data_IF_658669322485
#
_entry.id   IF_658669322485
#
_cell.length_a   1.000
_cell.length_b   1.000
_cell.length_c   1.000
_cell.angle_alpha   90.00
_cell.angle_beta   90.00
_cell.angle_gamma   90.00
#
_symmetry.space_group_name_H-M   'P 1'
#
loop_
_entity.id
_entity.type
_entity.pdbx_description
1 polymer ?
#
# COMPACT_ATOMS: atom_id res chain seq x y z
N UNK A 1 -12.18 1.37 9.32
CA UNK A 1 -12.49 3.13 9.45
C UNK A 1 -11.30 3.80 9.89
N UNK A 2 -11.29 4.94 8.93
CA UNK A 2 -9.51 6.03 9.04
C UNK A 2 -9.83 6.49 11.11
N UNK A 3 -8.85 7.13 11.19
CA UNK A 3 -8.76 7.05 12.20
C UNK A 3 -7.21 8.08 12.29
N UNK A 4 -7.54 9.45 13.01
CA UNK A 4 -6.20 10.12 13.23
C UNK A 4 -5.97 11.15 11.91
N UNK A 5 -6.82 10.92 11.02
CA UNK A 5 -6.84 11.90 9.44
C UNK A 5 -7.28 12.68 9.88
N UNK A 6 -6.77 14.31 9.46
CA UNK A 6 -7.36 15.27 9.52
C UNK A 6 -7.29 16.32 7.63
N UNK A 7 -8.27 17.39 8.31
CA UNK A 7 -8.89 17.90 7.10
C UNK A 7 -8.32 17.22 5.66
N UNK A 8 -8.74 16.01 5.11
CA UNK A 8 -9.07 15.77 3.85
C UNK A 8 -9.59 16.47 3.07
N UNK A 9 -8.87 16.36 1.80
CA UNK A 9 -9.32 17.19 1.04
C UNK A 9 -8.91 16.63 -0.16
N UNK A 10 -10.47 16.48 -1.36
CA UNK A 10 -9.77 15.91 -2.67
C UNK A 10 -10.08 17.36 -3.48
N UNK A 11 -8.85 17.07 -4.66
CA UNK A 11 -9.40 18.68 -5.99
C UNK A 11 -10.12 18.22 -6.83
N UNK A 12 -11.07 19.01 -6.86
CA UNK A 12 -12.14 19.17 -8.23
C UNK A 12 -11.54 18.51 -9.50
N UNK A 13 -10.64 18.84 -9.93
CA UNK A 13 -9.45 18.95 -11.38
C UNK A 13 -8.96 17.23 -10.83
N UNK A 14 -8.41 16.72 -10.18
CA UNK A 14 -7.88 15.60 -9.70
C UNK A 14 -8.52 14.34 -8.76
N UNK A 15 -9.51 13.67 -9.42
CA UNK A 15 -10.43 12.75 -8.71
C UNK A 15 -9.82 11.92 -8.50
N UNK A 16 -8.05 11.43 -8.71
CA UNK A 16 -7.44 10.63 -7.80
C UNK A 16 -6.17 10.72 -7.26
N UNK A 17 -6.85 11.83 -6.96
CA UNK A 17 -6.26 12.20 -5.36
C UNK A 17 -6.78 12.39 -3.99
N UNK A 18 -6.36 12.42 -3.07
CA UNK A 18 -6.57 12.60 -1.60
C UNK A 18 -5.61 13.07 -0.65
N UNK A 19 -5.39 14.40 -0.08
CA UNK A 19 -4.54 14.92 0.77
C UNK A 19 -5.14 14.96 2.12
N UNK A 20 -4.38 14.95 3.11
CA UNK A 20 -4.93 14.81 4.89
C UNK A 20 -3.39 15.43 5.29
N UNK A 21 -3.83 15.75 6.21
CA UNK A 21 -3.29 15.88 7.33
C UNK A 21 -3.05 14.68 8.66
N UNK A 22 -2.22 14.45 9.21
CA UNK A 22 -2.34 13.48 10.39
C UNK A 22 -1.26 13.73 11.58
N UNK A 23 -0.95 13.33 12.90
CA UNK A 23 0.21 14.06 13.65
C UNK A 23 0.88 12.47 13.59
N UNK A 24 2.17 12.61 13.09
CA UNK A 24 3.37 12.07 13.28
C UNK A 24 3.59 11.34 14.11
N UNK A 25 3.10 11.66 15.32
CA UNK A 25 3.68 11.17 16.61
C UNK A 25 1.78 9.99 17.08
N UNK A 26 1.35 10.13 16.49
CA UNK A 26 0.25 9.42 16.93
C UNK A 26 -0.13 8.29 15.67
N UNK A 27 -0.53 7.38 15.73
CA UNK A 27 -1.17 6.11 15.10
C UNK A 27 -2.39 6.79 13.95
N UNK A 28 -2.11 6.49 12.41
CA UNK A 28 -3.41 6.78 11.50
C UNK A 28 -3.75 5.58 10.85
N UNK A 29 -4.62 5.54 10.39
CA UNK A 29 -5.08 4.69 9.46
C UNK A 29 -5.90 5.80 8.31
N UNK A 30 -6.07 5.09 7.12
CA UNK A 30 -6.49 5.40 5.77
C UNK A 30 -7.40 4.27 5.57
N UNK A 31 -8.79 4.37 5.14
CA UNK A 31 -9.70 3.36 4.25
C UNK A 31 -10.11 4.40 2.87
N UNK A 32 -9.73 3.67 1.86
CA UNK A 32 -9.94 3.99 0.46
C UNK A 32 -10.66 3.53 -0.20
N UNK A 33 -11.79 3.51 -0.68
CA UNK A 33 -12.58 3.22 -1.59
C UNK A 33 -12.03 3.28 -3.05
N UNK A 34 -11.50 2.32 -4.04
CA UNK A 34 -11.15 2.31 -5.11
C UNK A 34 -12.45 1.80 -5.93
N UNK A 35 -12.85 2.97 -6.87
CA UNK A 35 -13.91 2.52 -7.52
C UNK A 35 -13.51 2.46 -9.36
N UNK A 36 -12.13 2.15 -9.54
CA UNK A 36 -11.54 2.01 -10.69
C UNK A 36 -11.33 0.22 -10.92
N UNK A 37 -11.90 0.21 -12.50
CA UNK A 37 -11.80 -1.42 -12.68
C UNK A 37 -10.93 -1.85 -13.66
N UNK A 38 -9.94 -0.78 -13.83
CA UNK A 38 -8.54 -1.67 -14.85
C UNK A 38 -7.47 -1.58 -13.58
N UNK A 39 -6.05 -2.12 -14.06
CA UNK A 39 -4.82 -2.04 -13.32
C UNK A 39 -4.49 -0.32 -12.79
N UNK A 40 -4.51 -0.48 -11.58
CA UNK A 40 -4.01 0.71 -11.53
C UNK A 40 -2.98 0.71 -9.77
N UNK A 41 -2.10 2.20 -10.08
CA UNK A 41 -1.38 1.85 -8.85
C UNK A 41 -1.89 3.04 -7.81
N UNK A 42 -1.58 2.73 -6.62
CA UNK A 42 -1.93 3.61 -5.31
C UNK A 42 -0.40 4.08 -4.87
N UNK A 43 -0.29 5.38 -5.02
CA UNK A 43 1.04 6.38 -4.46
C UNK A 43 0.63 6.86 -2.89
N UNK A 44 1.27 6.77 -2.28
CA UNK A 44 1.64 7.48 -1.00
C UNK A 44 2.68 8.42 -0.84
N UNK A 45 2.27 9.23 -0.54
CA UNK A 45 3.60 10.41 -0.62
C UNK A 45 3.27 11.35 0.53
N UNK A 46 4.68 11.35 1.32
CA UNK A 46 4.75 11.90 2.40
C UNK A 46 5.40 13.58 2.47
N UNK A 47 5.08 14.61 3.14
CA UNK A 47 4.99 16.00 2.87
C UNK A 47 5.59 16.71 4.67
N UNK A 48 6.62 16.80 4.79
CA UNK A 48 6.84 17.84 5.83
C UNK A 48 5.80 19.50 5.61
N UNK A 49 5.40 19.88 6.42
CA UNK A 49 4.65 21.03 6.76
C UNK A 49 5.75 22.38 6.62
N UNK A 50 7.22 22.20 6.73
CA UNK A 50 8.12 23.30 6.62
C UNK A 50 7.96 24.25 5.23
N UNK A 51 8.13 26.00 5.50
CA UNK A 51 7.59 26.65 4.11
C UNK A 51 8.00 26.33 3.05
N UNK A 52 8.90 25.46 2.88
CA UNK A 52 9.43 24.87 1.39
C UNK A 52 8.69 23.73 0.95
N UNK A 53 8.11 22.99 2.05
CA UNK A 53 7.69 21.53 1.39
C UNK A 53 9.23 20.78 0.67
N UNK A 54 9.93 20.93 1.33
CA UNK A 54 11.32 20.20 0.64
C UNK A 54 11.48 18.51 0.84
N UNK A 55 10.78 17.97 1.93
CA UNK A 55 10.61 16.63 2.09
C UNK A 55 10.15 15.75 1.33
N UNK A 56 10.22 15.31 0.37
CA UNK A 56 9.69 14.47 0.04
C UNK A 56 9.55 12.31 0.35
N UNK A 57 9.35 11.65 1.12
CA UNK A 57 9.40 10.41 1.49
C UNK A 57 8.49 9.76 0.44
N UNK A 58 8.85 9.39 -0.71
CA UNK A 58 8.04 9.09 -1.87
C UNK A 58 7.77 7.11 -1.29
N UNK A 59 6.33 7.19 -0.08
CA UNK A 59 6.91 5.45 0.34
C UNK A 59 5.54 5.14 -0.17
N UNK A 60 6.15 3.88 -1.05
CA UNK A 60 5.35 2.51 -1.60
C UNK A 60 4.72 2.99 -2.64
N UNK A 61 4.49 2.30 -3.82
CA UNK A 61 3.95 2.25 -4.98
C UNK A 61 3.03 0.54 -5.14
N UNK A 62 1.90 0.59 -4.73
CA UNK A 62 1.01 -0.46 -5.00
C UNK A 62 0.57 -0.81 -6.49
N UNK A 63 0.99 -1.76 -6.95
CA UNK A 63 0.40 -2.08 -7.84
C UNK A 63 -0.77 -3.19 -7.96
N UNK A 64 -2.25 -2.72 -8.05
CA UNK A 64 -3.22 -3.61 -7.89
C UNK A 64 -3.94 -3.96 -8.77
N UNK A 65 -3.81 -5.37 -9.43
CA UNK A 65 -5.08 -5.69 -10.50
C UNK A 65 -6.37 -6.09 -9.80
N UNK A 66 -7.33 -5.10 -9.71
CA UNK A 66 -8.54 -5.58 -8.67
C UNK A 66 -9.38 -6.73 -8.95
N UNK A 67 -9.47 -7.28 -10.41
CA UNK A 67 -10.00 -8.53 -10.71
C UNK A 67 -8.95 -9.59 -10.33
N UNK A 68 -9.16 -10.57 -9.42
CA UNK A 68 -8.86 -11.59 -9.15
C UNK A 68 -7.80 -11.93 -8.16
N UNK A 69 -7.70 -10.67 -7.25
CA UNK A 69 -6.72 -10.72 -6.12
C UNK A 69 -6.85 -11.80 -4.98
N UNK A 70 -8.60 -11.92 -4.67
CA UNK A 70 -9.02 -13.16 -3.75
C UNK A 70 -9.06 -14.53 -4.51
N UNK A 71 -8.86 -14.24 -6.04
CA UNK A 71 -9.14 -15.58 -6.59
C UNK A 71 -7.48 -16.43 -7.12
N UNK A 72 -6.47 -15.42 -7.19
CA UNK A 72 -5.12 -15.22 -6.77
C UNK A 72 -4.59 -16.14 -5.32
N UNK A 73 -5.16 -15.03 -4.75
CA UNK A 73 -4.82 -15.58 -3.23
C UNK A 73 -5.09 -17.18 -3.05
N UNK A 74 -6.39 -17.50 -3.23
CA UNK A 74 -7.13 -18.52 -3.08
C UNK A 74 -6.26 -19.47 -3.53
N UNK A 75 -5.88 -19.44 -4.98
CA UNK A 75 -5.18 -20.24 -6.29
C UNK A 75 -3.42 -20.35 -5.16
N UNK A 76 -3.10 -19.47 -4.87
CA UNK A 76 -1.83 -19.49 -4.35
C UNK A 76 -1.44 -20.23 -2.68
N UNK A 77 -2.48 -19.89 -1.94
CA UNK A 77 -2.81 -20.66 -0.50
C UNK A 77 -2.99 -22.06 -1.02
N UNK A 78 -3.74 -22.65 -2.08
CA UNK A 78 -3.93 -24.49 -2.47
C UNK A 78 -2.84 -24.68 -3.35
N UNK A 79 -2.22 -23.96 -3.79
CA UNK A 79 -0.73 -24.34 -4.41
C UNK A 79 0.60 -24.62 -3.01
N UNK A 80 0.39 -23.86 -2.23
CA UNK A 80 1.65 -23.76 -1.26
C UNK A 80 1.43 -25.00 -0.49
N UNK A 81 -0.27 -25.25 -0.17
CA UNK A 81 -0.48 -26.24 0.44
C UNK A 81 -0.31 -27.78 0.02
N UNK A 82 -0.26 -27.64 -1.27
CA UNK A 82 0.42 -29.17 -2.30
C UNK A 82 1.90 -29.42 -2.02
N UNK A 83 2.82 -28.17 -1.14
CA UNK A 83 4.50 -28.43 -1.27
C UNK A 83 4.62 -28.95 -0.22
N UNK A 84 6.09 -29.97 -0.28
CA UNK A 84 6.53 -30.30 1.20
C UNK A 84 6.89 -29.31 1.92
N UNK A 85 6.88 -29.94 3.22
CA UNK A 85 6.94 -28.57 4.46
C UNK A 85 8.47 -28.25 4.11
N UNK A 86 9.37 -28.66 3.90
CA UNK A 86 11.11 -27.99 3.59
C UNK A 86 10.62 -26.56 2.27
N UNK A 87 9.70 -27.29 1.48
CA UNK A 87 9.66 -25.97 0.10
C UNK A 87 8.30 -25.05 0.89
N UNK A 88 7.62 -25.71 1.93
CA UNK A 88 6.64 -24.42 2.12
C UNK A 88 6.96 -22.99 3.33
N UNK A 89 8.10 -23.48 3.72
CA UNK A 89 9.40 -22.52 4.65
C UNK A 89 9.98 -21.40 3.91
N UNK A 90 9.95 -21.74 2.36
CA UNK A 90 10.54 -20.63 1.56
C UNK A 90 9.78 -19.36 1.38
N UNK A 91 8.10 -19.96 1.53
CA UNK A 91 6.69 -18.73 0.98
C UNK A 91 6.83 -18.05 2.48
N UNK A 92 6.49 -17.11 2.19
CA UNK A 92 5.57 -15.76 2.87
C UNK A 92 4.27 -16.87 3.39
N UNK A 93 3.97 -16.71 4.67
CA UNK A 93 2.46 -17.09 5.32
C UNK A 93 1.38 -16.00 4.56
N UNK A 94 0.26 -17.24 4.60
CA UNK A 94 -1.16 -16.25 3.72
C UNK A 94 -1.54 -15.47 4.71
N UNK A 95 -1.71 -13.87 4.57
CA UNK A 95 -2.47 -13.10 5.67
C UNK A 95 -4.14 -12.89 4.60
N UNK A 96 -4.75 -12.59 5.58
CA UNK A 96 -5.95 -12.60 5.40
C UNK A 96 -6.20 -10.33 4.56
N UNK A 97 -5.42 -10.03 5.06
CA UNK A 97 -4.98 -8.85 4.03
C UNK A 97 -3.37 -8.87 3.70
N UNK A 98 -3.38 -7.99 2.83
CA UNK A 98 -2.38 -7.66 1.59
C UNK A 98 -0.78 -7.12 2.69
N UNK A 99 0.00 -8.06 3.34
CA UNK A 99 0.63 -7.40 4.37
C UNK A 99 1.89 -6.75 3.68
N UNK A 100 2.29 -4.95 3.44
CA UNK A 100 3.01 -4.62 2.68
C UNK A 100 4.62 -4.69 3.45
N UNK A 101 5.35 -5.00 3.02
CA UNK A 101 7.03 -4.76 3.86
C UNK A 101 7.65 -3.11 3.14
N UNK A 102 8.34 -2.51 4.02
CA UNK A 102 9.18 -1.85 3.52
C UNK A 102 10.64 -2.70 2.96
N UNK A 103 10.40 -2.04 1.58
CA UNK A 103 11.35 -2.39 0.75
C UNK A 103 12.60 -1.42 0.87
N UNK A 104 13.82 -1.99 1.83
CA UNK A 104 14.98 -0.92 1.42
C UNK A 104 15.64 -0.85 0.38
N UNK A 105 14.91 -0.41 -0.50
CA UNK A 105 16.41 -0.08 -2.49
C UNK A 105 17.90 -0.13 -1.09
N UNK A 106 18.32 -0.98 -1.28
CA UNK A 106 19.52 -1.27 -1.01
C UNK A 106 20.36 -0.34 -2.62
N UNK A 107 20.56 0.73 -2.47
CA UNK A 107 21.69 1.01 -4.51
C UNK A 107 22.60 0.74 -4.02
N UNK A 108 23.28 -0.37 -4.23
CA UNK A 108 24.59 -0.82 -4.81
C UNK A 108 24.81 0.30 -5.67
N UNK A 109 25.44 1.36 -5.35
CA UNK A 109 26.45 1.93 -5.79
C UNK A 109 27.62 0.91 -6.33
N UNK A 110 27.87 0.84 -7.57
CA UNK A 110 28.90 -0.01 -8.80
C UNK A 110 29.21 0.93 -9.08
#
# INVERSE_FOLDING_TARGET
>A
LSVGIMEPRSHPMHLNTIEFLWDPVKNASVFIQVNCIIPFRIQVDTFTTNEHREYMEHLCCINHRPKGADRKLKTDREKIAKKTPQDREKYQLSHETTVLKEVRQTVHIT
#
